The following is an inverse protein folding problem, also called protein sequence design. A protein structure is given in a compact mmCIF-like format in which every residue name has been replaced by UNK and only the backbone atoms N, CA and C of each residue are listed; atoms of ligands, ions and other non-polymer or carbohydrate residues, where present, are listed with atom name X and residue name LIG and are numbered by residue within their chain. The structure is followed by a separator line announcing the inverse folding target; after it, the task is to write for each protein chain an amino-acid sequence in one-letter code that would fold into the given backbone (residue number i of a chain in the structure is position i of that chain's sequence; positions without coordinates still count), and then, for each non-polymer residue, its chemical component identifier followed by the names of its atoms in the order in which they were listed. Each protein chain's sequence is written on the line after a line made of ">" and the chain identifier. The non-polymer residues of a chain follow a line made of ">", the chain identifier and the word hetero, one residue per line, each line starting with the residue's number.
data_IF_560002377384
#
_entry.id   IF_560002377384
#
_cell.length_a   1.000
_cell.length_b   1.000
_cell.length_c   1.000
_cell.angle_alpha   90.00
_cell.angle_beta   90.00
_cell.angle_gamma   90.00
#
_symmetry.space_group_name_H-M   'P 1'
#
loop_
_entity.id
_entity.type
_entity.pdbx_description
1 polymer ?
#
# COMPACT_ATOMS: atom_id res chain seq x y z
N UNK A 1 17.79 15.30 5.34
CA UNK A 1 17.54 13.52 6.17
C UNK A 1 17.92 12.89 5.71
N UNK A 2 18.80 11.97 5.96
CA UNK A 2 19.07 10.39 5.09
C UNK A 2 18.73 9.01 5.90
N UNK A 3 19.32 8.35 5.65
CA UNK A 3 18.22 6.82 5.80
C UNK A 3 19.50 6.66 7.81
N UNK A 4 20.59 6.99 7.32
CA UNK A 4 21.23 7.04 8.64
C UNK A 4 20.69 7.86 9.81
N UNK A 5 20.31 8.85 9.68
CA UNK A 5 19.75 9.87 10.36
C UNK A 5 18.50 9.32 10.66
N UNK A 6 17.66 8.98 9.94
CA UNK A 6 16.36 8.39 10.41
C UNK A 6 16.49 7.34 11.35
N UNK A 7 17.40 6.40 11.01
CA UNK A 7 18.05 5.04 11.79
C UNK A 7 18.41 5.43 12.80
N UNK A 8 19.31 6.61 13.04
CA UNK A 8 19.55 7.06 14.54
C UNK A 8 18.23 7.28 15.65
N UNK A 9 17.08 8.28 15.05
CA UNK A 9 16.29 9.02 15.41
C UNK A 9 15.54 7.76 15.96
N UNK A 10 15.06 6.67 15.36
CA UNK A 10 14.35 5.43 15.47
C UNK A 10 14.83 4.64 16.66
N UNK A 11 16.25 4.73 16.35
CA UNK A 11 16.94 3.54 17.75
C UNK A 11 16.79 4.86 18.83
N UNK A 12 16.74 6.36 19.14
CA UNK A 12 16.44 6.67 20.09
C UNK A 12 15.03 6.69 20.60
N UNK A 13 14.56 6.62 19.85
CA UNK A 13 12.76 6.18 20.23
C UNK A 13 12.53 5.20 21.08
N UNK A 14 13.38 4.18 20.49
CA UNK A 14 13.64 2.57 20.98
C UNK A 14 14.32 2.73 22.61
N UNK A 15 14.73 3.39 22.79
CA UNK A 15 15.93 3.20 24.31
C UNK A 15 14.53 3.79 24.93
N UNK A 16 13.68 4.93 24.87
CA UNK A 16 12.77 5.72 25.66
C UNK A 16 11.03 4.87 25.45
N UNK A 17 10.88 4.21 24.35
CA UNK A 17 9.68 4.02 24.26
C UNK A 17 8.88 3.65 25.32
N UNK A 18 9.56 2.89 25.72
CA UNK A 18 8.75 2.33 27.16
C UNK A 18 8.23 3.16 28.13
N UNK A 19 8.76 4.52 28.48
CA UNK A 19 8.54 5.40 29.57
C UNK A 19 6.86 6.28 28.90
N UNK A 20 6.58 6.02 27.68
CA UNK A 20 5.36 6.88 27.60
C UNK A 20 3.74 5.44 27.08
N UNK A 21 4.54 4.10 27.19
CA UNK A 21 3.73 3.21 26.73
C UNK A 21 3.66 2.78 25.18
N UNK A 22 4.49 3.26 24.75
CA UNK A 22 4.96 3.28 23.13
C UNK A 22 5.53 1.91 22.82
N UNK A 23 5.53 1.58 21.83
CA UNK A 23 6.48 0.11 21.17
C UNK A 23 6.66 0.73 19.34
N UNK A 24 8.05 1.07 19.32
CA UNK A 24 8.05 1.18 17.66
C UNK A 24 8.27 -0.19 16.99
N UNK A 25 7.30 0.15 15.68
CA UNK A 25 7.48 -0.72 14.79
C UNK A 25 8.59 -1.47 13.76
N UNK A 26 8.19 -0.75 13.17
CA UNK A 26 9.33 -0.38 11.61
C UNK A 26 8.86 1.34 11.38
N UNK A 27 9.86 1.53 10.11
CA UNK A 27 9.66 2.93 9.61
C UNK A 27 10.08 2.70 8.23
N UNK A 28 9.51 3.36 7.45
CA UNK A 28 10.00 3.47 5.86
C UNK A 28 10.59 4.63 5.67
N UNK A 29 11.78 4.87 4.74
CA UNK A 29 12.61 6.52 4.37
C UNK A 29 12.75 6.27 2.98
N UNK A 30 11.76 7.28 2.61
CA UNK A 30 12.09 7.86 0.98
C UNK A 30 13.44 8.61 0.43
N UNK A 31 14.28 8.15 0.16
CA UNK A 31 15.62 8.97 0.02
C UNK A 31 15.67 10.28 -0.99
N UNK A 32 14.78 9.51 -2.09
CA UNK A 32 14.32 10.86 -3.41
C UNK A 32 13.83 11.94 -2.58
N UNK A 33 12.60 11.81 -1.43
CA UNK A 33 11.24 12.65 -1.41
C UNK A 33 11.62 13.07 0.54
N UNK A 34 13.10 12.50 0.53
CA UNK A 34 13.27 12.84 1.80
C UNK A 34 12.27 12.70 2.81
N UNK A 35 11.55 11.69 3.16
CA UNK A 35 10.08 11.44 3.55
C UNK A 35 10.48 10.05 4.62
N UNK A 36 10.16 10.33 5.82
CA UNK A 36 9.96 9.27 6.90
C UNK A 36 8.36 8.84 7.38
N UNK A 37 8.50 7.64 7.91
CA UNK A 37 7.16 7.00 8.02
C UNK A 37 7.26 5.53 9.33
N UNK A 38 6.77 6.52 10.19
CA UNK A 38 7.14 5.08 11.54
C UNK A 38 6.30 4.68 11.70
N UNK A 39 5.78 2.96 12.28
CA UNK A 39 4.61 2.73 12.34
C UNK A 39 5.02 2.31 14.36
N UNK A 40 4.27 3.14 14.72
CA UNK A 40 3.95 2.76 16.48
C UNK A 40 2.99 2.45 17.23
N UNK A 41 2.63 1.70 18.18
CA UNK A 41 1.74 1.45 18.81
C UNK A 41 2.14 1.93 20.23
N UNK A 42 1.04 2.74 20.27
CA UNK A 42 0.87 3.96 21.30
C UNK A 42 -0.78 3.91 21.93
N UNK A 43 -0.41 4.48 23.50
CA UNK A 43 -2.13 4.87 24.00
C UNK A 43 -2.64 5.76 23.49
N UNK A 44 -2.28 6.75 22.57
CA UNK A 44 -2.62 8.10 22.42
C UNK A 44 -1.51 8.35 21.71
N UNK A 45 -2.39 9.68 20.35
CA UNK A 45 -1.15 10.52 20.03
C UNK A 45 0.04 11.34 20.65
N UNK A 46 -0.42 11.47 21.71
CA UNK A 46 -0.09 12.61 22.64
C UNK A 46 1.36 11.70 23.29
N UNK A 47 1.58 10.44 23.60
CA UNK A 47 2.28 9.46 24.02
C UNK A 47 3.28 9.31 22.80
N UNK A 48 3.10 9.52 21.46
CA UNK A 48 4.08 9.82 20.41
C UNK A 48 4.53 11.04 20.46
N UNK A 49 3.87 12.00 20.29
CA UNK A 49 4.53 13.49 20.58
C UNK A 49 5.53 13.56 21.46
N UNK A 50 5.52 12.85 22.99
CA UNK A 50 6.32 13.76 24.01
C UNK A 50 7.29 11.97 23.97
N UNK A 51 7.07 10.75 23.34
CA UNK A 51 8.08 10.07 23.28
C UNK A 51 9.26 10.85 22.00
N UNK A 52 9.01 11.18 21.01
CA UNK A 52 9.94 11.94 19.76
C UNK A 52 10.53 13.38 20.64
N UNK A 53 9.63 13.95 21.14
CA UNK A 53 10.18 15.01 21.82
C UNK A 53 11.43 15.51 22.60
N UNK A 54 10.94 14.14 23.64
CA UNK A 54 11.90 13.38 24.81
C UNK A 54 13.35 13.10 24.20
N UNK A 55 13.23 12.19 23.04
CA UNK A 55 14.31 11.30 22.55
C UNK A 55 14.80 11.85 21.80
N UNK A 56 14.75 12.88 21.20
CA UNK A 56 15.75 13.65 19.45
C UNK A 56 14.86 14.78 18.98
N UNK A 57 13.57 15.38 20.06
CA UNK A 57 13.23 16.70 19.70
C UNK A 57 12.56 16.73 18.53
N UNK A 58 12.18 15.82 17.36
CA UNK A 58 12.04 15.86 15.92
C UNK A 58 10.28 15.30 16.12
N UNK A 59 9.63 15.79 16.58
CA UNK A 59 7.68 15.42 16.35
C UNK A 59 7.33 15.11 15.35
N UNK A 60 6.78 14.12 14.93
CA UNK A 60 5.76 13.94 13.44
C UNK A 60 4.71 14.83 13.10
N UNK A 61 4.72 15.17 12.03
CA UNK A 61 4.03 16.64 11.16
C UNK A 61 2.21 16.02 10.97
N UNK A 62 2.69 14.63 11.03
CA UNK A 62 0.99 14.01 11.28
C UNK A 62 1.28 12.72 11.70
N UNK A 63 -0.18 12.58 12.80
CA UNK A 63 -0.60 10.91 13.13
C UNK A 63 -1.44 10.56 12.90
N UNK A 64 -1.66 9.87 12.30
CA UNK A 64 -3.40 8.89 11.91
C UNK A 64 -3.15 7.64 12.86
N UNK A 65 -4.45 7.08 13.20
CA UNK A 65 -4.33 5.44 13.22
C UNK A 65 -5.29 4.76 12.56
N UNK A 66 -4.17 3.70 12.36
CA UNK A 66 -3.96 2.77 11.42
C UNK A 66 -4.40 1.34 11.59
N UNK A 67 -4.80 0.61 10.93
CA UNK A 67 -4.93 -0.58 11.49
C UNK A 67 -3.62 -1.86 10.70
N UNK A 68 -2.77 -2.31 11.58
CA UNK A 68 -1.72 -2.97 11.13
C UNK A 68 -1.63 -3.73 10.06
N UNK A 69 -2.56 -4.85 9.82
CA UNK A 69 -2.69 -5.40 8.58
C UNK A 69 -3.14 -4.70 7.41
N UNK A 70 -3.68 -3.36 7.61
CA UNK A 70 -3.83 -2.96 6.86
C UNK A 70 -2.90 -1.85 5.97
N UNK A 71 -1.77 -1.44 6.65
CA UNK A 71 -0.69 -0.72 6.75
C UNK A 71 0.44 -2.19 5.90
N UNK A 72 0.33 -3.35 6.76
CA UNK A 72 1.66 -4.82 6.05
C UNK A 72 0.61 -4.53 4.69
N UNK A 73 -0.63 -5.15 4.55
CA UNK A 73 -1.09 -5.00 2.72
C UNK A 73 -0.89 -4.22 2.17
N UNK A 74 -0.44 -2.94 2.39
CA UNK A 74 0.00 -1.56 1.78
C UNK A 74 1.58 -2.06 1.61
N UNK A 75 2.26 -2.42 2.34
CA UNK A 75 3.66 -1.50 2.75
C UNK A 75 4.54 -3.05 2.76
N UNK A 76 3.87 -4.05 2.75
CA UNK A 76 4.67 -5.27 2.78
C UNK A 76 5.35 -5.70 4.44
N UNK A 77 5.29 -4.78 5.32
CA UNK A 77 5.75 -5.42 6.43
C UNK A 77 5.12 -4.23 7.78
N UNK A 78 5.09 -4.73 8.80
CA UNK A 78 4.86 -4.05 10.43
C UNK A 78 5.81 -4.24 11.14
N UNK A 79 7.02 -4.73 11.27
CA UNK A 79 8.31 -5.07 11.99
C UNK A 79 9.51 -4.89 11.28
N UNK A 80 10.84 -4.14 11.53
CA UNK A 80 12.33 -4.35 11.04
C UNK A 80 12.49 -5.46 10.92
N UNK A 81 12.72 -5.86 9.60
CA UNK A 81 13.59 -7.37 9.21
C UNK A 81 15.21 -7.60 10.01
N UNK A 82 15.44 -6.49 9.97
CA UNK A 82 16.64 -7.04 11.28
C UNK A 82 16.72 -6.60 13.00
N UNK A 83 15.11 -6.42 12.94
CA UNK A 83 15.06 -6.00 14.64
C UNK A 83 14.94 -7.36 15.43
N UNK A 84 15.29 -8.10 15.06
CA UNK A 84 15.61 -9.61 15.73
C UNK A 84 17.20 -10.21 15.88
N UNK A 85 17.73 -9.36 14.81
CA UNK A 85 19.46 -9.87 14.33
C UNK A 85 20.38 -9.53 15.25
N UNK A 86 20.05 -7.98 15.42
CA UNK A 86 21.45 -7.62 15.82
C UNK A 86 20.80 -5.95 16.70
N UNK A 87 21.70 -5.72 17.52
CA UNK A 87 22.01 -4.72 18.12
C UNK A 87 22.93 -3.20 17.15
N UNK A 88 22.88 -3.52 15.85
CA UNK A 88 23.34 -2.76 15.25
C UNK A 88 22.21 -1.98 14.64
N UNK A 89 22.16 -0.51 14.19
CA UNK A 89 21.51 0.39 13.17
C UNK A 89 20.94 -0.06 11.88
N UNK A 90 19.64 -0.31 12.19
CA UNK A 90 18.74 -0.48 11.08
C UNK A 90 18.05 0.30 10.00
N UNK A 91 19.84 0.62 9.24
CA UNK A 91 19.47 1.09 7.86
C UNK A 91 18.36 0.83 6.74
N UNK A 92 16.92 1.50 6.91
CA UNK A 92 16.05 1.08 5.79
C UNK A 92 15.84 2.68 4.69
N UNK A 93 16.39 2.11 3.64
CA UNK A 93 15.60 3.10 2.55
C UNK A 93 14.99 1.96 1.49
N UNK A 94 13.71 2.56 2.26
CA UNK A 94 12.68 1.83 1.46
C UNK A 94 11.27 2.98 1.10
N UNK A 95 11.11 3.50 0.39
CA UNK A 95 9.94 4.39 0.59
C UNK A 95 8.63 3.75 0.77
N UNK A 96 7.99 4.62 1.63
CA UNK A 96 5.92 4.22 1.79
C UNK A 96 5.26 4.63 0.39
N UNK A 97 5.95 5.25 -0.44
CA UNK A 97 5.20 5.91 -1.81
C UNK A 97 4.70 4.35 -2.29
N UNK A 98 3.51 4.48 -3.20
CA UNK A 98 3.10 3.15 -3.32
C UNK A 98 2.09 3.94 -4.71
N UNK A 99 2.06 2.83 -5.25
CA UNK A 99 0.90 2.92 -6.89
C UNK A 99 -0.28 2.11 -6.45
N UNK A 100 -1.38 2.64 -6.67
CA UNK A 100 -2.27 1.99 -6.11
C UNK A 100 -3.47 1.59 -7.07
N UNK A 101 -3.72 0.85 -7.36
CA UNK A 101 -4.44 0.04 -8.77
C UNK A 101 -5.64 -0.03 -8.18
N UNK A 102 -7.34 0.11 -9.00
CA UNK A 102 -8.26 -0.41 -8.65
C UNK A 102 -8.95 -1.07 -9.79
N UNK A 103 -8.97 -2.16 -10.20
CA UNK A 103 -9.72 -3.34 -10.74
C UNK A 103 -10.94 -3.66 -10.56
N UNK A 104 -12.03 -3.16 -11.84
CA UNK A 104 -13.50 -3.55 -11.46
C UNK A 104 -13.65 -4.69 -12.87
N UNK A 105 -14.98 -5.31 -12.71
CA UNK A 105 -15.15 -5.92 -13.33
C UNK A 105 -17.11 -5.81 -14.03
N UNK A 106 -17.48 -5.80 -14.58
CA UNK A 106 -18.82 -5.35 -14.63
C UNK A 106 -19.31 -6.42 -15.70
N UNK A 107 -20.40 -6.91 -15.65
CA UNK A 107 -21.42 -8.00 -16.50
C UNK A 107 -22.14 -7.19 -16.91
N UNK A 108 -21.79 -7.21 -18.65
CA UNK A 108 -22.46 -6.66 -19.63
C UNK A 108 -23.84 -7.27 -20.20
N UNK A 109 -23.28 -8.66 -20.00
CA UNK A 109 -24.38 -9.79 -20.51
C UNK A 109 -24.63 -11.07 -19.79
N UNK A 110 -25.37 -11.43 -19.18
CA UNK A 110 -25.48 -12.66 -18.63
C UNK A 110 -25.55 -13.61 -19.37
N UNK A 111 -24.48 -14.77 -19.67
CA UNK A 111 -24.44 -16.52 -20.33
C UNK A 111 -24.58 -17.53 -18.90
N UNK A 112 -24.76 -18.64 -19.80
CA UNK A 112 -24.68 -19.88 -19.10
C UNK A 112 -23.60 -20.41 -18.14
N UNK A 113 -22.08 -19.74 -18.75
CA UNK A 113 -21.05 -19.76 -18.58
C UNK A 113 -20.71 -18.91 -17.60
N UNK A 114 -21.15 -17.65 -17.37
CA UNK A 114 -20.90 -16.28 -16.64
C UNK A 114 -19.98 -16.51 -15.17
N UNK A 115 -20.37 -17.50 -14.35
CA UNK A 115 -19.76 -17.16 -13.34
C UNK A 115 -18.46 -17.72 -13.28
N UNK A 116 -18.41 -18.99 -13.94
CA UNK A 116 -17.18 -19.84 -14.44
C UNK A 116 -16.10 -18.89 -15.16
N UNK A 117 -16.26 -17.70 -15.99
CA UNK A 117 -15.98 -16.59 -16.61
C UNK A 117 -15.33 -15.74 -15.78
N UNK A 118 -16.00 -15.31 -14.74
CA UNK A 118 -15.55 -14.45 -13.69
C UNK A 118 -14.68 -14.78 -13.19
N UNK A 119 -14.50 -16.24 -12.61
CA UNK A 119 -14.14 -17.21 -11.56
C UNK A 119 -12.29 -17.28 -12.32
N UNK A 120 -12.38 -17.60 -13.60
CA UNK A 120 -11.16 -17.54 -14.57
C UNK A 120 -10.33 -16.22 -14.78
N UNK A 121 -10.89 -15.16 -14.85
CA UNK A 121 -11.01 -13.61 -15.01
C UNK A 121 -10.24 -13.71 -13.14
N UNK A 122 -10.65 -13.67 -12.49
CA UNK A 122 -10.32 -12.83 -10.86
C UNK A 122 -8.67 -14.30 -10.44
N UNK A 123 -8.61 -15.44 -11.34
CA UNK A 123 -7.55 -16.51 -11.20
C UNK A 123 -6.54 -15.49 -11.87
N UNK A 124 -6.62 -15.25 -12.97
CA UNK A 124 -5.91 -14.70 -14.09
C UNK A 124 -5.70 -13.50 -13.32
N UNK A 125 -6.29 -12.29 -12.67
CA UNK A 125 -5.62 -11.41 -11.96
C UNK A 125 -5.06 -10.85 -11.35
N UNK A 126 -5.21 -12.05 -10.18
CA UNK A 126 -4.35 -12.43 -8.88
C UNK A 126 -3.08 -12.64 -9.89
N UNK A 127 -2.84 -14.07 -10.70
CA UNK A 127 -1.83 -14.42 -11.22
C UNK A 127 -0.65 -13.48 -11.56
N UNK A 128 -1.63 -12.60 -12.14
CA UNK A 128 -0.79 -10.81 -13.07
C UNK A 128 -0.20 -10.19 -11.85
N UNK A 129 -1.05 -9.91 -11.15
CA UNK A 129 -0.78 -9.03 -9.83
C UNK A 129 0.41 -9.87 -9.11
N UNK A 130 0.63 -10.93 -8.87
CA UNK A 130 1.73 -11.60 -8.12
C UNK A 130 3.13 -11.44 -9.51
N UNK A 131 2.88 -11.83 -10.21
CA UNK A 131 3.82 -11.62 -11.50
C UNK A 131 4.46 -10.52 -11.74
N UNK A 132 3.77 -9.35 -11.38
CA UNK A 132 4.51 -7.86 -11.32
C UNK A 132 4.76 -7.25 -9.70
N UNK A 133 4.65 -8.32 -8.97
CA UNK A 133 4.85 -8.16 -7.28
C UNK A 133 3.76 -7.28 -6.63
N UNK A 134 2.43 -7.16 -7.09
CA UNK A 134 1.49 -6.27 -6.57
C UNK A 134 1.18 -7.29 -5.26
N UNK A 135 0.58 -5.86 -4.26
CA UNK A 135 0.28 -6.59 -2.86
C UNK A 135 -1.48 -6.65 -3.03
N UNK A 136 -2.45 -7.70 -2.97
CA UNK A 136 -3.71 -7.81 -3.14
C UNK A 136 -4.52 -6.83 -1.49
N UNK A 137 -4.50 -5.22 -1.10
CA UNK A 137 -5.39 -5.08 -0.39
C UNK A 137 -6.95 -5.15 0.17
N UNK A 138 -7.59 -5.45 -0.91
CA UNK A 138 -8.89 -5.74 -0.54
C UNK A 138 -9.15 -6.27 -2.09
N UNK A 139 -10.44 -7.39 -1.63
CA UNK A 139 -10.36 -8.18 -2.81
C UNK A 139 -12.48 -7.97 -2.34
N UNK A 140 -13.26 -7.66 -3.46
CA UNK A 140 -14.86 -7.75 -3.29
C UNK A 140 -14.90 -8.72 -3.97
N UNK A 141 -16.24 -8.94 -4.93
CA UNK A 141 -16.93 -9.71 -5.57
C UNK A 141 -16.81 -9.39 -6.94
N UNK A 142 -16.32 -7.58 -6.96
CA UNK A 142 -16.36 -7.45 -8.53
C UNK A 142 -14.83 -6.50 -8.44
N UNK A 143 -14.53 -6.14 -7.43
CA UNK A 143 -13.29 -5.26 -7.30
C UNK A 143 -11.66 -5.57 -6.91
N UNK A 144 -10.46 -5.29 -7.01
CA UNK A 144 -9.47 -5.52 -6.41
C UNK A 144 -9.02 -3.92 -6.26
N UNK A 145 -8.15 -3.96 -5.06
CA UNK A 145 -7.42 -2.69 -4.90
C UNK A 145 -5.97 -3.53 -4.32
N UNK A 146 -5.28 -2.89 -5.36
CA UNK A 146 -3.74 -3.50 -5.40
C UNK A 146 -2.69 -2.36 -5.34
N UNK A 147 -1.83 -2.99 -4.38
CA UNK A 147 -0.53 -1.60 -4.07
C UNK A 147 0.43 -2.23 -4.92
N UNK A 148 1.46 -1.59 -5.23
CA UNK A 148 2.68 -1.52 -6.12
C UNK A 148 3.69 -0.52 -5.23
N UNK A 149 4.91 -0.80 -5.14
CA UNK A 149 5.77 -0.21 -4.80
C UNK A 149 6.47 0.51 -6.02
N UNK A 150 6.40 -0.11 -7.09
CA UNK A 150 6.80 0.32 -8.82
C UNK A 150 5.79 0.53 -9.60
N UNK A 151 5.98 2.06 -10.00
CA UNK A 151 4.45 2.88 -11.06
C UNK A 151 4.68 1.66 -12.42
N UNK A 152 6.30 1.12 -12.80
CA UNK A 152 6.09 0.59 -14.23
C UNK A 152 5.62 -0.49 -14.01
N UNK A 153 5.35 -1.68 -13.14
CA UNK A 153 5.51 -2.85 -12.72
C UNK A 153 3.38 -2.63 -12.49
N UNK A 154 3.40 -1.72 -11.66
CA UNK A 154 1.51 -1.40 -11.74
C UNK A 154 0.99 -1.04 -13.33
N UNK A 155 1.70 -0.64 -14.33
CA UNK A 155 1.67 0.14 -15.88
C UNK A 155 1.49 -1.03 -16.31
N UNK A 156 2.81 -2.14 -16.15
CA UNK A 156 2.61 -3.41 -16.97
C UNK A 156 1.43 -4.61 -16.56
N UNK A 157 1.13 -4.65 -15.32
CA UNK A 157 0.01 -5.60 -15.03
C UNK A 157 -0.86 -4.92 -15.76
N UNK A 158 -1.52 -3.64 -15.73
CA UNK A 158 -2.46 -3.51 -16.15
C UNK A 158 -2.79 -3.61 -17.60
N UNK A 159 -1.81 -3.38 -18.14
CA UNK A 159 -1.54 -3.70 -19.94
C UNK A 159 -2.04 -5.23 -20.00
N UNK A 160 -0.89 -6.09 -19.54
CA UNK A 160 -1.10 -7.29 -19.03
C UNK A 160 -2.40 -7.94 -18.75
N UNK A 161 -3.22 -7.00 -17.74
CA UNK A 161 -4.80 -7.55 -17.56
C UNK A 161 -5.79 -6.90 -18.93
N UNK A 162 -5.50 -5.88 -19.34
CA UNK A 162 -6.30 -5.76 -20.66
C UNK A 162 -6.11 -6.13 -22.08
N UNK A 163 -4.99 -6.63 -22.40
CA UNK A 163 -4.74 -7.39 -23.64
C UNK A 163 -5.88 -8.29 -23.58
N UNK A 164 -6.36 -9.06 -22.50
CA UNK A 164 -7.17 -10.28 -23.03
C UNK A 164 -8.74 -9.83 -23.48
N UNK A 165 -8.59 -8.09 -23.35
CA UNK A 165 -10.05 -7.75 -23.79
C UNK A 165 -9.84 -6.54 -24.95
N UNK A 166 -8.45 -6.25 -25.14
CA UNK A 166 -8.40 -5.67 -26.66
C UNK A 166 -8.40 -6.75 -28.01
N UNK A 167 -8.77 -8.11 -28.01
CA UNK A 167 -8.52 -8.89 -29.24
C UNK A 167 -9.74 -8.59 -30.17
N UNK A 168 -8.77 -8.39 -30.83
CA UNK A 168 -9.76 -8.38 -32.53
C UNK A 168 -11.08 -9.04 -32.79
N UNK A 169 -10.91 -10.25 -32.50
CA UNK A 169 -12.08 -11.22 -32.46
C UNK A 169 -12.95 -11.07 -31.23
N UNK A 170 -14.15 -10.91 -31.29
CA UNK A 170 -15.09 -10.51 -29.74
C UNK A 170 -14.87 -11.85 -29.40
N UNK A 171 -14.38 -12.58 -27.93
CA UNK A 171 -14.64 -13.52 -26.87
C UNK A 171 -15.98 -13.50 -26.55
N UNK A 172 -16.07 -14.91 -25.90
CA UNK A 172 -17.20 -14.84 -24.91
C UNK A 172 -16.88 -14.34 -23.45
N UNK A 173 -15.73 -14.12 -23.34
CA UNK A 173 -15.06 -12.91 -22.09
C UNK A 173 -15.68 -11.57 -22.49
N UNK A 174 -15.16 -11.08 -23.84
CA UNK A 174 -15.71 -9.41 -24.11
C UNK A 174 -16.92 -9.35 -23.94
N UNK A 175 -17.77 -10.27 -24.63
CA UNK A 175 -19.06 -10.02 -24.44
C UNK A 175 -19.80 -9.97 -23.39
N UNK A 176 -19.11 -10.62 -22.17
CA UNK A 176 -20.03 -11.08 -21.02
C UNK A 176 -19.54 -10.09 -20.22
N UNK A 177 -18.11 -9.69 -20.08
CA UNK A 177 -17.55 -8.78 -18.95
C UNK A 177 -16.88 -7.79 -19.84
N UNK A 178 -17.16 -6.62 -18.96
CA UNK A 178 -16.36 -5.58 -19.01
C UNK A 178 -15.31 -5.36 -18.03
N UNK A 179 -14.09 -4.46 -18.29
CA UNK A 179 -12.86 -4.06 -17.21
C UNK A 179 -12.74 -2.46 -17.21
N UNK A 180 -12.17 -2.27 -15.91
CA UNK A 180 -12.15 -1.32 -15.52
C UNK A 180 -11.09 -0.92 -14.30
N UNK A 181 -9.41 -0.50 -15.37
CA UNK A 181 -8.42 -0.23 -14.40
C UNK A 181 -7.92 1.39 -14.10
N UNK A 182 -8.04 1.31 -13.06
CA UNK A 182 -7.39 3.32 -12.74
C UNK A 182 -5.94 2.66 -11.78
N UNK A 183 -5.52 4.10 -12.02
CA UNK A 183 -3.78 4.09 -11.56
C UNK A 183 -3.82 5.48 -10.72
N UNK A 184 -3.74 4.94 -9.41
CA UNK A 184 -3.36 6.20 -8.86
C UNK A 184 -1.50 6.31 -8.03
N UNK A 185 -0.94 7.18 -8.06
CA UNK A 185 0.07 7.38 -7.02
C UNK A 185 0.03 8.19 -5.55
N UNK A 186 0.64 7.76 -4.80
CA UNK A 186 0.84 8.84 -3.16
C UNK A 186 1.72 8.11 -2.00
N UNK A 187 1.17 9.15 -1.06
CA UNK A 187 2.41 8.49 -0.04
C UNK A 187 0.79 8.17 1.05
N UNK A 188 1.40 7.41 2.41
CA UNK A 188 0.62 7.38 2.96
C UNK A 188 -0.32 7.44 4.46
N UNK A 189 0.58 8.69 4.05
CA UNK A 189 -0.18 9.58 5.34
C UNK A 189 -0.49 11.04 4.39
N UNK A 190 -1.75 11.78 4.27
CA UNK A 190 -1.92 13.16 3.97
C UNK A 190 -2.86 13.49 5.12
N UNK A 191 -3.60 14.28 5.25
CA UNK A 191 -4.10 15.20 5.61
C UNK A 191 -5.74 14.36 5.72
N UNK A 192 -5.99 13.64 5.68
CA UNK A 192 -6.79 12.31 5.47
C UNK A 192 -6.85 11.76 6.57
N UNK A 193 -7.77 11.00 7.43
CA UNK A 193 -8.09 9.96 8.51
C UNK A 193 -7.09 9.12 8.13
N UNK A 194 -7.27 7.84 7.23
CA UNK A 194 -7.20 6.45 6.74
C UNK A 194 -5.73 6.43 5.59
N UNK A 195 -5.04 5.29 5.93
CA UNK A 195 -3.72 5.12 4.87
C UNK A 195 -4.30 5.42 3.36
N UNK A 196 -3.16 6.26 2.44
CA UNK A 196 -3.55 6.26 0.97
C UNK A 196 -5.16 6.65 0.85
N UNK A 197 -5.50 7.15 1.54
CA UNK A 197 -7.15 7.75 1.34
C UNK A 197 -7.03 8.41 0.23
N UNK A 198 -6.61 9.81 -0.02
CA UNK A 198 -6.31 10.62 -1.41
C UNK A 198 -6.10 9.97 -2.65
N UNK A 199 -5.07 8.42 -2.75
CA UNK A 199 -4.68 7.93 -3.42
C UNK A 199 -6.04 7.34 -4.17
N UNK A 200 -6.77 6.14 -3.23
CA UNK A 200 -7.66 5.67 -3.40
C UNK A 200 -9.07 6.20 -3.45
N UNK A 201 -8.87 7.80 -3.13
CA UNK A 201 -10.09 8.47 -3.40
C UNK A 201 -10.37 9.09 -4.91
N UNK A 202 -9.53 9.20 -5.38
CA UNK A 202 -9.08 9.87 -6.76
C UNK A 202 -8.89 8.49 -7.81
N UNK A 203 -8.53 7.38 -7.40
CA UNK A 203 -8.45 6.28 -8.19
C UNK A 203 -10.04 5.81 -8.34
N UNK A 204 -10.48 6.28 -7.68
CA UNK A 204 -12.11 5.37 -7.43
C UNK A 204 -13.14 6.55 -8.44
N UNK A 205 -12.77 7.95 -8.46
CA UNK A 205 -13.26 8.90 -9.04
C UNK A 205 -12.92 8.74 -11.08
N UNK A 206 -11.65 8.62 -11.11
CA UNK A 206 -11.40 7.92 -12.19
C UNK A 206 -12.05 6.70 -12.83
N UNK A 207 -12.75 5.86 -12.24
CA UNK A 207 -13.36 4.52 -12.37
C UNK A 207 -14.74 4.95 -13.27
N UNK A 208 -15.45 6.02 -12.66
CA UNK A 208 -16.55 6.97 -12.91
C UNK A 208 -16.30 6.87 -14.46
N UNK A 209 -15.18 8.08 -15.30
CA UNK A 209 -15.19 8.40 -16.35
C UNK A 209 -14.86 7.13 -17.32
#
# INVERSE_FOLDING_TARGET
>A
VTAEIVAQIHQEDLKIQHKYGCRGLTYWFDDVRKTAFCLIEAPDKNAIIEMHDHAHGEVPHQIIEVDAAIVESFLGRIEDPEKAKNIKLNIINDPAFRTVMIISHEIISFQKNTSTLIENLDKQIILNIKQFEGNIVRQNKNDFLVSFQSVSKAVLCAVKITERFNSPEPTDLNKTISIKITLNCGIPVTEKKSIFQDTIQLAERMKII
#
